data_IF_170030824656
#
_entry.id   IF_170030824656
#
_cell.length_a   1.000
_cell.length_b   1.000
_cell.length_c   1.000
_cell.angle_alpha   90.00
_cell.angle_beta   90.00
_cell.angle_gamma   90.00
#
_symmetry.space_group_name_H-M   'P 1'
#
loop_
_entity.id
_entity.type
_entity.pdbx_description
1 polymer ?
#
# COMPACT_ATOMS: atom_id res chain seq x y z
N UNK A 1 2.41 0.27 35.77
CA UNK A 1 3.57 0.86 36.42
C UNK A 1 4.86 0.32 36.63
N UNK A 2 4.81 -1.20 36.81
CA UNK A 2 6.13 -2.19 36.94
C UNK A 2 6.86 -2.54 36.05
N UNK A 3 6.15 -2.49 34.76
CA UNK A 3 6.97 -2.72 33.40
C UNK A 3 8.04 -1.80 32.97
N UNK A 4 7.67 -0.33 33.57
CA UNK A 4 8.15 1.01 32.72
C UNK A 4 9.18 1.57 33.83
N UNK A 5 10.25 1.99 32.79
CA UNK A 5 11.26 2.67 33.62
C UNK A 5 11.39 3.90 34.04
N UNK A 6 10.71 4.43 33.01
CA UNK A 6 10.60 6.17 32.80
C UNK A 6 8.85 6.05 32.03
N UNK A 7 8.70 7.36 32.83
CA UNK A 7 7.01 7.92 32.33
C UNK A 7 6.53 9.20 32.46
N UNK A 8 6.35 9.66 31.09
CA UNK A 8 6.11 10.60 30.98
C UNK A 8 4.57 10.91 30.57
N UNK A 9 3.99 11.87 31.21
CA UNK A 9 2.60 12.30 30.15
C UNK A 9 2.88 14.06 29.97
N UNK A 10 1.28 14.45 29.12
CA UNK A 10 1.63 15.59 28.75
C UNK A 10 1.30 16.70 29.58
N UNK A 11 1.80 16.41 31.13
CA UNK A 11 1.74 17.58 32.02
C UNK A 11 3.90 17.27 32.45
N UNK A 12 4.39 16.47 31.77
CA UNK A 12 5.50 16.67 31.92
C UNK A 12 6.52 17.45 30.96
N UNK A 13 6.12 17.71 29.70
CA UNK A 13 6.64 18.36 28.62
C UNK A 13 5.80 19.87 28.77
N UNK A 14 6.53 20.75 27.49
CA UNK A 14 5.65 22.20 27.88
C UNK A 14 4.70 21.96 26.50
N UNK A 15 5.78 20.86 25.24
CA UNK A 15 5.01 21.05 24.29
C UNK A 15 4.42 19.42 23.81
N UNK A 16 2.86 19.44 24.01
CA UNK A 16 2.60 18.02 24.24
C UNK A 16 2.29 17.89 22.30
N UNK A 17 2.47 16.16 22.29
CA UNK A 17 1.98 15.83 20.64
C UNK A 17 0.72 16.57 19.74
N UNK A 18 1.54 17.06 19.02
CA UNK A 18 2.09 16.58 17.91
C UNK A 18 4.02 16.75 18.08
N UNK A 19 3.91 17.53 18.91
CA UNK A 19 5.34 17.77 19.42
C UNK A 19 6.07 16.31 20.04
N UNK A 20 7.37 16.21 19.23
CA UNK A 20 8.24 14.87 19.72
C UNK A 20 8.82 15.13 21.05
N UNK A 21 8.47 16.15 21.46
CA UNK A 21 9.55 16.31 23.26
C UNK A 21 9.03 15.64 23.91
N UNK A 22 7.78 14.72 24.22
CA UNK A 22 8.06 13.92 25.20
C UNK A 22 9.33 12.50 25.09
N UNK A 23 9.04 12.13 23.10
CA UNK A 23 9.91 11.07 22.82
C UNK A 23 11.69 11.60 23.07
N UNK A 24 11.97 12.79 23.28
CA UNK A 24 13.18 13.19 23.19
C UNK A 24 13.78 13.09 24.48
N UNK A 25 12.62 13.65 25.59
CA UNK A 25 12.73 13.32 27.15
C UNK A 25 12.91 11.60 27.21
N UNK A 26 12.12 10.92 26.72
CA UNK A 26 12.64 9.58 27.55
C UNK A 26 13.94 9.06 26.20
N UNK A 27 13.69 9.01 25.59
CA UNK A 27 15.64 8.88 24.97
C UNK A 27 16.93 9.70 25.59
N UNK A 28 16.78 10.95 25.55
CA UNK A 28 17.40 11.66 26.36
C UNK A 28 18.15 11.20 27.90
N UNK A 29 17.03 10.42 28.51
CA UNK A 29 17.01 10.00 29.91
C UNK A 29 17.27 8.47 29.64
N UNK A 30 16.79 7.96 28.74
CA UNK A 30 17.49 6.48 28.69
C UNK A 30 18.62 6.32 28.25
N UNK A 31 19.23 7.63 27.58
CA UNK A 31 20.85 7.20 26.52
C UNK A 31 20.72 6.74 25.16
N UNK A 32 19.16 6.21 24.65
CA UNK A 32 19.14 5.37 23.86
C UNK A 32 18.89 6.54 22.69
N UNK A 33 19.47 6.09 21.30
CA UNK A 33 19.16 7.06 20.13
C UNK A 33 17.61 6.92 19.68
N UNK A 34 17.36 7.91 19.11
CA UNK A 34 16.36 7.45 18.16
C UNK A 34 16.64 6.34 17.08
N UNK A 35 17.61 6.29 16.26
CA UNK A 35 17.98 5.35 15.77
C UNK A 35 17.54 3.71 16.11
N UNK A 36 17.50 3.94 17.39
CA UNK A 36 17.49 2.25 17.82
C UNK A 36 16.29 2.34 19.12
N UNK A 37 15.59 3.39 18.70
CA UNK A 37 14.37 3.26 19.56
C UNK A 37 12.88 3.36 18.79
N UNK A 38 12.30 1.90 18.97
CA UNK A 38 10.64 1.70 18.62
C UNK A 38 10.19 2.36 19.47
N UNK A 39 9.02 3.01 18.99
CA UNK A 39 7.99 3.70 19.72
C UNK A 39 6.64 3.36 19.28
N UNK A 40 6.06 2.76 19.75
CA UNK A 40 4.25 2.02 19.58
C UNK A 40 3.51 3.06 19.70
N UNK A 41 2.31 3.13 18.50
CA UNK A 41 1.29 4.34 18.84
C UNK A 41 0.36 4.02 18.00
N UNK A 42 -0.90 4.59 18.75
CA UNK A 42 -2.11 4.35 17.85
C UNK A 42 -2.99 5.64 17.67
N UNK A 43 -2.20 6.45 18.25
CA UNK A 43 -3.27 8.29 17.17
C UNK A 43 -2.13 8.56 16.53
N UNK A 44 -2.83 9.18 15.56
CA UNK A 44 -2.49 10.10 14.40
C UNK A 44 -1.54 11.24 15.13
N UNK A 45 -1.83 12.28 16.17
CA UNK A 45 -1.15 13.19 16.61
C UNK A 45 -0.10 12.68 17.42
N UNK A 46 0.15 11.12 18.26
CA UNK A 46 1.31 10.64 18.32
C UNK A 46 2.29 9.96 17.24
N UNK A 47 1.67 9.50 16.22
CA UNK A 47 2.63 9.09 15.31
C UNK A 47 3.55 9.97 14.32
N UNK A 48 2.27 11.12 14.46
CA UNK A 48 3.31 12.41 13.63
C UNK A 48 4.50 12.82 14.65
N UNK A 49 4.33 12.73 15.98
CA UNK A 49 5.48 13.07 16.90
C UNK A 49 6.14 11.88 16.81
N UNK A 50 6.34 10.58 16.60
CA UNK A 50 7.07 9.66 16.56
C UNK A 50 7.63 10.12 15.13
N UNK A 51 7.24 9.74 13.96
CA UNK A 51 8.43 10.12 12.93
C UNK A 51 8.79 11.47 12.93
N UNK A 52 8.27 13.16 13.33
CA UNK A 52 9.08 14.10 13.65
C UNK A 52 10.56 13.55 14.78
N UNK A 53 10.68 12.85 15.37
CA UNK A 53 11.14 12.20 16.41
C UNK A 53 12.30 11.67 16.10
N UNK A 54 12.30 11.18 14.55
CA UNK A 54 13.48 10.35 14.03
C UNK A 54 13.79 8.88 14.75
N UNK A 55 12.30 8.67 15.11
CA UNK A 55 12.54 7.10 15.56
C UNK A 55 11.94 6.35 14.60
N UNK A 56 12.21 4.85 14.97
CA UNK A 56 11.23 4.17 14.56
C UNK A 56 9.96 3.73 14.95
N UNK A 57 8.50 3.59 13.89
CA UNK A 57 7.37 3.60 14.70
C UNK A 57 6.50 2.47 13.96
N UNK A 58 6.15 2.14 15.59
CA UNK A 58 5.43 0.64 14.96
C UNK A 58 4.16 1.13 15.28
N UNK A 59 3.05 1.45 14.07
CA UNK A 59 2.00 2.05 14.33
C UNK A 59 0.76 0.82 14.61
N UNK A 60 0.08 1.08 15.40
CA UNK A 60 -1.29 0.22 15.91
C UNK A 60 -2.64 0.65 16.05
N UNK A 61 -3.58 0.24 15.66
CA UNK A 61 -5.41 0.53 15.93
C UNK A 61 -5.28 0.65 17.26
N UNK A 62 -5.13 -0.37 18.38
CA UNK A 62 -5.72 -0.09 19.49
C UNK A 62 -5.03 -1.28 20.13
N UNK A 63 -5.34 -1.47 22.09
CA UNK A 63 -4.41 -2.42 22.15
C UNK A 63 -4.32 -3.83 21.52
N UNK A 64 -5.35 -4.52 21.08
CA UNK A 64 -5.62 -6.10 20.41
C UNK A 64 -4.32 -6.08 19.05
N UNK A 65 -4.33 -5.09 18.73
CA UNK A 65 -3.40 -4.81 17.14
C UNK A 65 -1.78 -5.18 18.04
N UNK A 66 -1.91 -4.46 18.89
CA UNK A 66 0.00 -4.71 19.26
C UNK A 66 0.10 -6.30 20.47
N UNK A 67 0.25 -7.02 19.38
CA UNK A 67 0.72 -8.53 19.89
C UNK A 67 2.69 -8.94 19.56
N UNK A 68 2.83 -9.78 20.17
CA UNK A 68 4.18 -9.98 20.05
C UNK A 68 5.11 -10.36 18.43
N UNK A 69 4.21 -10.70 18.05
CA UNK A 69 4.38 -11.48 16.47
C UNK A 69 4.34 -10.08 15.65
N UNK A 70 3.71 -8.92 15.82
CA UNK A 70 3.68 -7.73 15.26
C UNK A 70 5.10 -6.59 15.71
N UNK A 71 5.48 -7.06 17.02
CA UNK A 71 6.75 -5.89 17.21
C UNK A 71 7.70 -6.81 16.93
N UNK A 72 7.84 -8.47 16.86
CA UNK A 72 9.09 -9.08 16.32
C UNK A 72 9.40 -8.40 14.70
N UNK A 73 7.71 -8.38 13.63
CA UNK A 73 8.36 -8.51 12.68
C UNK A 73 8.83 -7.55 12.41
N UNK A 74 8.52 -6.23 12.97
CA UNK A 74 8.96 -4.71 12.52
C UNK A 74 10.27 -4.72 13.11
N UNK A 75 11.03 -5.03 14.42
CA UNK A 75 12.08 -5.66 15.23
C UNK A 75 12.93 -6.35 13.66
N UNK A 76 12.68 -7.08 12.89
CA UNK A 76 13.38 -8.15 12.44
C UNK A 76 13.27 -7.23 10.96
N UNK A 77 12.61 -6.26 10.69
CA UNK A 77 12.70 -5.46 9.33
C UNK A 77 13.58 -4.06 9.30
N UNK A 78 13.90 -3.63 10.71
CA UNK A 78 14.69 -2.59 11.07
C UNK A 78 16.29 -3.01 11.33
N UNK A 79 16.20 -4.87 11.58
CA UNK A 79 17.30 -4.66 11.66
C UNK A 79 17.66 -5.46 10.03
N UNK A 80 17.54 -5.23 8.94
CA UNK A 80 17.68 -5.67 7.61
C UNK A 80 17.32 -6.89 7.24
N UNK A 81 16.53 -7.70 8.04
CA UNK A 81 16.23 -9.06 7.60
C UNK A 81 15.31 -8.81 6.57
N UNK A 82 15.31 -8.93 5.47
CA UNK A 82 13.85 -9.05 4.96
C UNK A 82 12.93 -10.06 5.70
N UNK A 83 11.48 -9.12 6.50
CA UNK A 83 10.73 -10.05 6.58
C UNK A 83 10.37 -10.60 5.45
N UNK A 84 9.33 -11.46 5.25
CA UNK A 84 8.45 -11.59 4.10
C UNK A 84 7.11 -11.43 5.07
N UNK A 85 7.46 -9.47 4.81
CA UNK A 85 6.74 -8.38 5.22
C UNK A 85 5.08 -9.00 5.43
N UNK A 86 4.54 -9.04 6.99
CA UNK A 86 2.92 -9.81 7.10
C UNK A 86 2.37 -9.42 5.84
N UNK A 87 1.69 -9.86 5.14
CA UNK A 87 0.31 -9.59 4.37
C UNK A 87 -0.32 -8.70 4.62
N UNK A 88 -1.14 -7.35 4.45
CA UNK A 88 -1.72 -7.03 5.10
C UNK A 88 -3.11 -7.86 5.21
N UNK A 89 -3.68 -8.11 6.81
CA UNK A 89 -4.85 -8.72 7.16
C UNK A 89 -5.71 -7.85 7.53
N UNK A 90 -5.87 -6.84 7.54
CA UNK A 90 -6.71 -5.99 8.61
C UNK A 90 -8.06 -5.78 7.36
N UNK A 91 -9.61 -6.44 7.87
CA UNK A 91 -10.73 -6.53 7.19
C UNK A 91 -11.17 -6.72 5.83
N UNK A 92 -12.14 -6.47 5.10
CA UNK A 92 -12.66 -6.40 4.41
C UNK A 92 -11.83 -6.03 3.08
N UNK A 93 -10.85 -6.26 2.68
CA UNK A 93 -10.10 -5.37 1.26
C UNK A 93 -10.79 -6.33 0.10
N UNK A 94 -10.64 -5.11 -0.90
CA UNK A 94 -11.13 -5.38 -2.18
C UNK A 94 -9.77 -4.91 -3.30
N UNK A 95 -9.41 -5.53 -4.10
CA UNK A 95 -8.27 -5.02 -4.85
C UNK A 95 -8.74 -5.19 -6.37
N UNK A 96 -8.82 -4.10 -6.99
CA UNK A 96 -9.33 -4.21 -8.60
C UNK A 96 -8.08 -3.95 -9.42
N UNK A 97 -8.09 -4.72 -10.32
CA UNK A 97 -6.83 -4.73 -11.50
C UNK A 97 -7.41 -4.34 -12.48
N UNK A 98 -7.64 -3.17 -13.43
CA UNK A 98 -8.25 -3.07 -14.68
C UNK A 98 -6.95 -3.49 -15.53
N UNK A 99 -7.19 -4.27 -16.39
CA UNK A 99 -5.84 -5.13 -17.60
C UNK A 99 -6.45 -5.32 -19.23
N UNK A 100 -8.08 -5.02 -19.10
CA UNK A 100 -8.71 -4.48 -20.38
C UNK A 100 -8.10 -3.61 -21.54
N UNK A 101 -6.31 -3.97 -21.35
CA UNK A 101 -5.68 -2.64 -22.22
C UNK A 101 -5.06 -3.69 -23.30
N UNK A 102 -5.24 -2.82 -24.90
CA UNK A 102 -4.75 -3.91 -25.75
C UNK A 102 -3.16 -4.19 -25.80
N UNK A 103 -2.57 -3.19 -24.76
CA UNK A 103 -0.96 -3.76 -24.85
C UNK A 103 0.03 -3.50 -25.78
N UNK A 104 -0.82 -2.27 -26.76
CA UNK A 104 -0.22 -1.90 -28.57
C UNK A 104 1.54 -2.17 -28.21
N UNK A 105 1.77 -1.25 -27.35
CA UNK A 105 3.64 -1.19 -26.98
C UNK A 105 4.04 -2.58 -26.80
N UNK A 106 3.38 -3.51 -26.28
CA UNK A 106 4.23 -4.88 -26.09
C UNK A 106 3.83 -5.38 -27.73
N UNK A 107 2.64 -5.70 -28.03
CA UNK A 107 2.73 -6.33 -29.22
C UNK A 107 3.39 -5.96 -30.29
N UNK A 108 4.06 -4.51 -30.54
CA UNK A 108 4.55 -3.51 -31.29
C UNK A 108 6.22 -4.08 -31.17
N UNK A 109 6.50 -4.17 -29.70
CA UNK A 109 8.09 -4.76 -29.37
C UNK A 109 8.22 -6.43 -29.59
N UNK A 110 6.77 -7.20 -30.29
CA UNK A 110 6.89 -8.64 -30.04
C UNK A 110 6.71 -9.70 -29.70
N UNK A 111 6.28 -9.11 -28.68
CA UNK A 111 5.36 -10.46 -27.52
C UNK A 111 4.06 -10.53 -28.04
N UNK A 112 4.10 -11.97 -28.22
CA UNK A 112 2.73 -12.58 -28.50
C UNK A 112 1.94 -13.35 -27.76
N UNK A 113 2.16 -12.96 -26.47
CA UNK A 113 1.45 -12.69 -25.19
C UNK A 113 0.56 -11.74 -24.91
N UNK A 114 -0.50 -11.72 -24.42
CA UNK A 114 -1.29 -10.29 -23.59
C UNK A 114 -0.50 -9.79 -22.30
N UNK A 115 -0.44 -8.59 -22.53
CA UNK A 115 0.19 -8.04 -21.57
C UNK A 115 0.74 -8.39 -19.94
N UNK A 116 -0.75 -8.97 -19.40
CA UNK A 116 -1.30 -9.27 -18.00
C UNK A 116 0.21 -10.97 -18.05
N UNK A 117 0.01 -11.67 -19.30
CA UNK A 117 0.85 -13.03 -19.09
C UNK A 117 2.21 -12.74 -19.69
N UNK A 118 2.96 -11.75 -20.46
CA UNK A 118 4.18 -11.90 -20.66
C UNK A 118 5.43 -12.37 -19.18
N UNK A 119 5.92 -13.18 -19.52
CA UNK A 119 6.88 -13.49 -18.50
C UNK A 119 8.41 -12.42 -17.86
N UNK A 120 7.58 -12.64 -16.65
CA UNK A 120 8.47 -11.57 -15.78
C UNK A 120 9.62 -12.39 -15.07
N UNK A 121 11.19 -12.65 -14.98
CA UNK A 121 11.26 -13.68 -14.16
C UNK A 121 10.90 -15.00 -13.66
N UNK A 122 10.19 -15.59 -15.00
CA UNK A 122 9.78 -17.16 -14.81
C UNK A 122 8.65 -17.25 -14.02
N UNK A 123 7.73 -15.70 -13.69
CA UNK A 123 6.54 -15.84 -13.53
C UNK A 123 5.60 -14.72 -14.47
N UNK A 124 3.77 -14.81 -14.86
CA UNK A 124 3.39 -14.03 -15.11
C UNK A 124 3.35 -12.50 -14.81
N UNK A 125 3.46 -11.66 -15.67
CA UNK A 125 3.49 -10.54 -15.17
C UNK A 125 2.43 -9.93 -13.85
N UNK A 126 1.01 -10.80 -14.18
CA UNK A 126 -0.23 -10.33 -13.31
C UNK A 126 0.37 -11.02 -11.90
N UNK A 127 1.48 -12.29 -11.72
CA UNK A 127 1.37 -13.03 -10.73
C UNK A 127 2.27 -11.65 -9.83
N UNK A 128 3.64 -11.35 -10.78
CA UNK A 128 4.67 -10.49 -9.80
C UNK A 128 3.90 -9.16 -9.75
N UNK A 129 2.73 -8.17 -10.04
CA UNK A 129 1.74 -7.43 -9.59
C UNK A 129 1.22 -8.14 -8.05
N UNK A 130 0.25 -8.89 -8.58
CA UNK A 130 -0.40 -9.44 -7.50
C UNK A 130 0.26 -9.50 -5.75
N UNK A 131 1.55 -10.91 -6.49
CA UNK A 131 2.78 -10.51 -5.52
C UNK A 131 2.74 -9.52 -4.67
N UNK A 132 3.37 -8.64 -5.43
CA UNK A 132 4.03 -7.08 -4.95
C UNK A 132 2.90 -6.19 -4.10
N UNK A 133 1.67 -6.46 -4.32
CA UNK A 133 0.99 -5.95 -3.38
C UNK A 133 0.96 -6.34 -2.06
N UNK A 134 1.30 -7.36 -1.99
CA UNK A 134 1.51 -7.82 -0.55
C UNK A 134 0.27 -7.82 0.45
N UNK A 135 -1.27 -8.22 -0.11
CA UNK A 135 -1.95 -8.02 0.71
C UNK A 135 -2.94 -9.05 0.96
N UNK A 136 -3.77 -9.70 1.62
CA UNK A 136 -4.81 -10.39 1.66
C UNK A 136 -6.17 -9.93 1.55
N UNK A 137 -7.02 -10.19 0.04
CA UNK A 137 -7.96 -9.46 -0.74
C UNK A 137 -8.75 -10.00 -1.60
N UNK A 138 -9.98 -9.93 -1.33
CA UNK A 138 -10.45 -9.85 -2.71
C UNK A 138 -10.33 -9.62 -3.97
N UNK A 139 -9.68 -10.27 -5.08
CA UNK A 139 -9.38 -9.66 -6.28
C UNK A 139 -10.44 -9.87 -7.11
N UNK A 140 -10.61 -8.46 -7.92
CA UNK A 140 -11.37 -8.55 -9.09
C UNK A 140 -10.39 -7.95 -10.08
N UNK A 141 -10.61 -8.75 -11.71
CA UNK A 141 -10.08 -8.43 -12.56
C UNK A 141 -10.67 -8.33 -13.68
N UNK A 142 -10.81 -6.74 -14.24
CA UNK A 142 -10.77 -6.65 -15.88
C UNK A 142 -10.46 -7.03 -17.11
N UNK A 143 -10.49 -8.04 -18.07
CA UNK A 143 -10.07 -8.79 -18.73
C UNK A 143 -10.82 -8.36 -19.84
N UNK A 144 -9.78 -8.54 -21.14
CA UNK A 144 -10.70 -8.38 -22.75
C UNK A 144 -10.95 -9.90 -22.72
N UNK A 145 -12.35 -10.44 -23.09
CA UNK A 145 -13.26 -10.97 -23.13
C UNK A 145 -11.81 -12.25 -24.16
N UNK A 146 -11.75 -11.48 -25.08
CA UNK A 146 -10.64 -12.55 -26.62
C UNK A 146 -8.99 -12.61 -25.63
N UNK A 147 -9.31 -12.15 -24.75
CA UNK A 147 -7.33 -12.69 -24.09
C UNK A 147 -8.10 -13.57 -22.95
N UNK A 148 -9.17 -13.66 -22.40
CA UNK A 148 -9.92 -14.81 -21.55
C UNK A 148 -10.07 -15.58 -22.12
N UNK A 149 -10.72 -15.80 -23.68
CA UNK A 149 -11.30 -17.20 -23.94
C UNK A 149 -9.91 -17.69 -24.45
N UNK A 150 -8.64 -16.75 -25.63
CA UNK A 150 -8.00 -17.74 -25.78
C UNK A 150 -6.56 -17.80 -25.25
N UNK A 151 -6.36 -17.52 -23.59
CA UNK A 151 -5.42 -17.82 -23.18
C UNK A 151 -5.33 -18.13 -21.75
N UNK A 152 -6.82 -19.10 -21.81
CA UNK A 152 -7.34 -19.51 -20.09
C UNK A 152 -6.91 -18.70 -18.73
N UNK A 153 -7.17 -17.36 -19.12
CA UNK A 153 -7.04 -16.46 -18.27
C UNK A 153 -7.71 -16.92 -16.67
N UNK A 154 -9.30 -17.57 -16.94
CA UNK A 154 -9.65 -18.00 -15.54
C UNK A 154 -8.69 -18.81 -14.85
N UNK A 155 -8.16 -19.63 -15.42
CA UNK A 155 -7.58 -21.13 -14.77
C UNK A 155 -6.18 -20.20 -14.41
N UNK A 156 -5.13 -19.45 -15.06
CA UNK A 156 -3.94 -18.20 -14.13
C UNK A 156 -4.13 -17.80 -13.54
N UNK A 157 -5.54 -17.13 -13.34
CA UNK A 157 -5.76 -15.65 -12.54
C UNK A 157 -6.37 -16.47 -11.06
N UNK A 158 -7.23 -18.07 -11.49
CA UNK A 158 -7.58 -18.69 -10.13
C UNK A 158 -6.31 -19.49 -9.47
N UNK A 159 -5.54 -19.78 -10.05
CA UNK A 159 -4.28 -19.99 -9.49
C UNK A 159 -3.12 -19.16 -8.25
N UNK A 160 -3.48 -17.87 -8.98
CA UNK A 160 -2.74 -16.78 -8.66
C UNK A 160 -3.09 -16.12 -7.05
N UNK A 161 -4.42 -16.02 -7.57
CA UNK A 161 -5.64 -15.51 -6.57
C UNK A 161 -7.17 -16.31 -6.57
N UNK A 162 -7.16 -17.27 -5.59
CA UNK A 162 -8.01 -18.13 -5.58
C UNK A 162 -9.04 -17.28 -4.65
N UNK A 163 -10.34 -17.41 -5.26
CA UNK A 163 -11.43 -17.35 -5.24
C UNK A 163 -11.94 -15.85 -5.80
N UNK A 164 -11.21 -15.51 -6.63
CA UNK A 164 -11.00 -13.96 -7.79
C UNK A 164 -12.12 -13.98 -8.32
N UNK A 165 -12.67 -12.51 -8.59
CA UNK A 165 -13.68 -12.00 -9.63
C UNK A 165 -13.01 -11.54 -10.97
N UNK A 166 -13.86 -12.23 -11.85
CA UNK A 166 -13.35 -11.82 -13.46
C UNK A 166 -14.78 -11.16 -13.74
N UNK A 167 -14.76 -9.75 -14.32
CA UNK A 167 -15.46 -9.00 -15.22
C UNK A 167 -14.74 -8.99 -16.86
N UNK A 168 -15.86 -9.49 -17.81
CA UNK A 168 -14.86 -9.55 -19.41
C UNK A 168 -15.48 -8.43 -19.78
N UNK A 169 -14.25 -7.99 -20.91
CA UNK A 169 -15.12 -6.83 -21.51
C UNK A 169 -15.09 -6.93 -22.97
N UNK A 170 -16.15 -6.26 -23.55
CA UNK A 170 -15.57 -6.26 -25.19
C UNK A 170 -15.09 -5.14 -25.25
N UNK A 171 -14.05 -5.10 -26.05
CA UNK A 171 -13.27 -4.05 -27.09
C UNK A 171 -12.27 -3.33 -25.65
N UNK A 172 -11.72 -2.27 -26.29
CA UNK A 172 -11.28 -1.15 -26.03
C UNK A 172 -11.91 -0.43 -24.99
N UNK A 173 -11.64 0.24 -23.79
CA UNK A 173 -12.42 1.19 -22.74
C UNK A 173 -11.95 2.94 -23.11
N UNK A 174 -12.61 3.92 -23.16
CA UNK A 174 -12.11 5.29 -23.46
C UNK A 174 -11.20 5.37 -22.22
N UNK A 175 -10.52 4.77 -21.28
CA UNK A 175 -9.42 4.82 -20.30
C UNK A 175 -9.54 3.99 -19.19
N UNK A 176 -8.56 4.02 -17.98
CA UNK A 176 -8.40 2.93 -17.12
C UNK A 176 -9.50 3.17 -16.04
N UNK A 177 -10.23 4.63 -15.82
CA UNK A 177 -11.18 4.87 -15.38
C UNK A 177 -12.93 4.32 -15.61
N UNK A 178 -12.94 4.53 -16.80
CA UNK A 178 -13.93 3.98 -17.60
C UNK A 178 -14.15 2.39 -17.17
N UNK A 179 -12.86 1.67 -17.47
CA UNK A 179 -12.24 0.11 -17.54
C UNK A 179 -13.30 0.00 -15.78
N UNK A 180 -12.72 0.81 -14.73
CA UNK A 180 -12.52 0.71 -13.66
C UNK A 180 -13.99 0.92 -13.12
N UNK A 181 -14.80 1.36 -14.08
CA UNK A 181 -16.14 1.79 -13.63
C UNK A 181 -17.12 0.38 -13.79
N UNK A 182 -16.74 -0.73 -14.60
CA UNK A 182 -17.62 -1.54 -14.99
C UNK A 182 -17.46 -2.69 -13.93
N UNK A 183 -16.79 -2.79 -12.86
CA UNK A 183 -17.21 -3.01 -11.70
C UNK A 183 -18.07 -2.62 -10.72
N UNK A 184 -18.60 -1.38 -11.10
CA UNK A 184 -19.37 -0.93 -10.11
C UNK A 184 -20.14 -1.50 -9.09
N UNK A 185 -20.94 -2.91 -9.57
CA UNK A 185 -21.63 -3.44 -8.86
C UNK A 185 -20.89 -4.59 -7.95
N UNK A 186 -19.57 -4.64 -7.82
CA UNK A 186 -19.15 -4.96 -6.95
C UNK A 186 -18.01 -4.14 -5.88
N UNK A 187 -18.36 -3.04 -6.02
CA UNK A 187 -17.50 -1.91 -5.29
C UNK A 187 -18.47 -1.50 -4.36
N UNK A 188 -18.21 -1.89 -2.63
CA UNK A 188 -18.59 -1.12 -1.97
C UNK A 188 -17.87 -0.10 -1.10
N UNK A 189 -18.36 1.18 -1.14
CA UNK A 189 -17.82 2.14 -0.69
C UNK A 189 -17.78 2.48 0.50
N UNK A 190 -18.50 0.94 1.24
CA UNK A 190 -17.64 1.13 3.02
C UNK A 190 -16.93 0.04 3.19
N UNK A 191 -16.23 -0.59 2.06
CA UNK A 191 -15.14 -1.55 2.26
C UNK A 191 -13.85 -0.42 1.57
N UNK A 192 -12.64 -0.96 2.09
CA UNK A 192 -11.70 -0.71 1.91
C UNK A 192 -11.58 -1.00 0.57
N UNK A 193 -10.87 -0.37 -0.62
CA UNK A 193 -10.58 -0.60 -2.27
C UNK A 193 -9.45 -0.25 -2.55
N UNK A 194 -8.38 -1.10 -3.19
CA UNK A 194 -6.82 -0.72 -4.00
C UNK A 194 -7.13 -0.71 -5.54
N UNK A 195 -6.98 0.29 -6.05
CA UNK A 195 -7.15 0.03 -7.51
C UNK A 195 -5.35 -0.13 -7.97
N UNK A 196 -5.24 -1.31 -8.98
CA UNK A 196 -3.29 -1.14 -9.19
C UNK A 196 -3.75 -1.62 -10.49
N UNK A 197 -2.84 -0.88 -11.00
CA UNK A 197 -2.61 -1.46 -12.87
C UNK A 197 -1.79 -2.65 -13.28
N UNK A 198 -2.22 -3.33 -14.28
CA UNK A 198 -1.40 -4.80 -14.44
C UNK A 198 -0.34 -5.11 -14.46
N UNK A 199 0.41 -4.05 -14.31
CA UNK A 199 1.84 -4.06 -14.70
C UNK A 199 3.11 -3.19 -13.78
N UNK A 200 2.24 -2.74 -12.64
CA UNK A 200 3.15 -2.56 -11.91
C UNK A 200 4.01 -3.39 -10.88
N UNK A 201 4.70 -3.36 -10.82
CA UNK A 201 5.70 -3.77 -9.11
C UNK A 201 5.71 -3.07 -8.31
N UNK A 202 5.46 -3.17 -7.30
CA UNK A 202 5.32 -2.48 -5.82
C UNK A 202 6.74 -3.13 -5.14
N UNK A 203 7.81 -2.35 -4.44
CA UNK A 203 8.25 -2.10 -3.50
C UNK A 203 7.89 -1.31 -2.33
N UNK A 204 7.12 -1.47 -1.45
CA UNK A 204 6.54 -0.93 -0.60
C UNK A 204 5.98 -1.84 0.95
N UNK A 205 5.86 -1.10 2.05
CA UNK A 205 5.20 -1.69 2.81
C UNK A 205 3.42 -1.44 2.88
N UNK A 206 2.94 -2.33 2.17
CA UNK A 206 1.18 -2.40 2.44
C UNK A 206 0.92 -1.98 3.43
N UNK A 207 0.94 -2.34 5.06
CA UNK A 207 0.30 -2.22 5.93
C UNK A 207 0.69 -0.92 6.12
N UNK A 208 1.75 -0.32 6.31
CA UNK A 208 2.05 1.06 6.97
C UNK A 208 1.23 1.76 5.97
N UNK A 209 1.08 1.86 4.64
CA UNK A 209 0.49 2.63 3.77
C UNK A 209 -1.18 2.11 4.73
N UNK A 210 -1.82 1.39 4.13
CA UNK A 210 -3.09 0.59 5.10
C UNK A 210 -3.54 1.64 6.16
N UNK A 211 -2.57 1.40 7.07
CA UNK A 211 -2.65 1.95 8.22
C UNK A 211 -2.85 3.45 8.68
N UNK A 212 -2.04 4.32 7.82
CA UNK A 212 -1.94 5.65 7.21
C UNK A 212 -3.31 6.12 6.63
N UNK A 213 -3.71 5.27 5.70
CA UNK A 213 -5.16 5.28 4.91
C UNK A 213 -6.23 5.70 5.75
N UNK A 214 -6.21 4.30 6.62
CA UNK A 214 -7.76 4.26 8.16
C UNK A 214 -7.48 5.08 9.16
N UNK A 215 -6.51 5.32 9.81
CA UNK A 215 -6.31 6.08 10.85
C UNK A 215 -6.51 7.55 11.07
N UNK A 216 -6.11 8.06 9.87
CA UNK A 216 -6.26 9.86 9.20
C UNK A 216 -7.84 10.16 8.55
N UNK A 217 -8.82 8.95 8.92
CA UNK A 217 -10.25 8.81 8.23
C UNK A 217 -10.19 9.15 6.46
N UNK A 218 -8.71 8.89 5.23
CA UNK A 218 -8.63 9.82 4.77
C UNK A 218 -9.54 9.07 3.60
N UNK A 219 -10.08 9.93 2.72
CA UNK A 219 -11.04 9.45 1.71
C UNK A 219 -10.55 8.48 0.59
N UNK A 220 -9.16 8.82 0.22
CA UNK A 220 -9.05 8.44 -1.15
C UNK A 220 -7.27 8.62 -0.71
N UNK A 221 -6.07 7.83 -1.29
CA UNK A 221 -4.52 8.21 -1.17
C UNK A 221 -4.23 7.51 -2.55
N UNK A 222 -2.97 8.35 -2.77
CA UNK A 222 -2.25 7.68 -4.09
C UNK A 222 -1.04 7.90 -3.71
N UNK A 223 -0.39 6.26 -3.81
CA UNK A 223 0.67 6.22 -3.68
C UNK A 223 1.81 6.68 -4.90
N UNK A 224 2.66 6.97 -4.25
CA UNK A 224 3.91 8.23 -5.18
C UNK A 224 5.69 7.70 -4.80
N UNK A 225 6.20 8.26 -5.43
CA UNK A 225 8.11 8.13 -5.86
C UNK A 225 8.10 9.51 -6.26
N UNK A 226 9.57 9.79 -5.62
CA UNK A 226 9.97 11.08 -6.15
C UNK A 226 10.91 10.91 -7.70
N UNK A 227 10.48 11.53 -9.00
CA UNK A 227 10.93 11.58 -10.11
C UNK A 227 10.78 12.90 -10.41
N UNK A 228 11.54 13.46 -11.48
CA UNK A 228 11.64 14.27 -12.59
C UNK A 228 11.39 14.06 -13.90
N UNK A 229 11.34 12.80 -14.08
CA UNK A 229 11.36 12.40 -15.41
C UNK A 229 9.53 12.98 -16.01
N UNK A 230 10.00 13.64 -17.45
CA UNK A 230 8.47 13.87 -18.09
C UNK A 230 7.49 13.22 -18.47
N UNK A 231 8.21 11.16 -18.13
CA UNK A 231 6.95 10.47 -18.47
C UNK A 231 5.71 10.43 -17.79
N UNK A 232 5.90 10.82 -16.43
CA UNK A 232 5.51 10.64 -15.39
C UNK A 232 4.22 11.66 -15.02
N UNK A 233 3.09 11.57 -14.29
CA UNK A 233 2.09 12.18 -13.82
C UNK A 233 2.59 12.67 -12.10
N UNK A 234 2.02 13.68 -11.95
CA UNK A 234 2.70 14.86 -10.82
C UNK A 234 2.04 14.58 -9.64
N UNK A 235 1.81 14.78 -8.68
CA UNK A 235 0.77 14.69 -7.87
C UNK A 235 1.83 16.24 -6.57
N UNK A 236 0.81 17.37 -6.58
CA UNK A 236 1.45 18.59 -5.62
C UNK A 236 1.01 18.50 -3.96
N UNK A 237 1.19 18.47 -3.08
CA UNK A 237 1.33 18.25 -1.93
C UNK A 237 1.14 18.77 -1.31
N UNK A 238 0.54 19.58 -0.14
CA UNK A 238 0.38 20.27 1.13
C UNK A 238 1.62 20.26 2.00
N UNK A 239 1.53 21.22 2.66
CA UNK A 239 2.21 21.39 3.84
C UNK A 239 2.26 19.53 5.00
N UNK A 240 1.37 19.36 4.92
CA UNK A 240 0.40 18.18 5.80
C UNK A 240 0.40 17.12 4.56
N UNK A 241 0.97 16.76 3.68
CA UNK A 241 1.34 15.92 2.80
C UNK A 241 -0.41 15.48 2.08
N UNK A 242 -1.03 16.30 1.98
CA UNK A 242 -2.02 16.29 1.57
C UNK A 242 -2.34 16.33 -0.23
N UNK A 243 -2.94 15.65 -0.93
CA UNK A 243 -2.89 16.33 -2.99
C UNK A 243 -3.80 16.86 -2.93
N UNK A 244 -3.41 18.20 -3.36
CA UNK A 244 -3.86 19.29 -3.62
C UNK A 244 -4.29 19.71 -4.92
N UNK A 245 -3.36 18.84 -6.14
CA UNK A 245 -3.28 19.02 -7.62
C UNK A 245 -2.51 17.43 -8.12
N UNK A 246 -3.78 17.19 -9.08
CA UNK A 246 -2.62 15.74 -10.24
C UNK A 246 -2.87 16.26 -11.25
N UNK A 247 -1.50 16.04 -11.83
CA UNK A 247 -0.61 16.86 -13.53
C UNK A 247 -0.33 15.67 -14.70
N UNK A 248 -0.39 15.55 -15.36
CA UNK A 248 -0.18 14.53 -16.62
C UNK A 248 1.26 15.09 -17.08
N UNK A 249 2.73 14.75 -17.19
CA UNK A 249 3.77 14.95 -17.79
C UNK A 249 4.18 16.67 -17.15
N UNK A 250 3.74 17.39 -16.08
CA UNK A 250 4.15 18.56 -15.75
C UNK A 250 4.26 18.32 -14.25
N UNK A 251 5.52 18.24 -13.73
CA UNK A 251 6.39 18.13 -12.19
C UNK A 251 6.33 19.56 -11.66
#
# INVERSE_FOLDING_TARGET
LQYFDYIYSNEDVIRAKPNPEMYYRIMIQSGIPATQTLIVEDSNTGRKAAQDSGANLCAVTDPDDLTYEKILDHLDWLNGKTPSSPKWQGGKMNVLIPMAGAGTRFQEAGYSFPKPLIDVRGKPMIQQVVESLNMEARHIFIVQKEHYEKYALLHTLSLITPNCEIIQVDGITEGAACTTLLAKELINNDEPLLIANSDQYLDWDSNQFMYSMIADDIDGGILTFPSMHPKWSYAKISPTGLVVEVAEKVP
#
